data_IF_202936002750
#
_entry.id   IF_202936002750
#
_cell.length_a   1.000
_cell.length_b   1.000
_cell.length_c   1.000
_cell.angle_alpha   90.00
_cell.angle_beta   90.00
_cell.angle_gamma   90.00
#
_symmetry.space_group_name_H-M   'P 1'
#
loop_
_entity.id
_entity.type
_entity.pdbx_description
1 polymer ?
#
# COMPACT_ATOMS: atom_id res chain seq x y z
N UNK A 1 -47.02 -4.45 11.37
CA UNK A 1 -45.28 -4.29 11.80
C UNK A 1 -44.46 -5.50 12.05
N UNK A 2 -43.69 -4.78 10.44
CA UNK A 2 -42.89 -5.71 9.24
C UNK A 2 -41.70 -5.52 10.33
N UNK A 3 -41.21 -6.45 11.54
CA UNK A 3 -39.74 -6.19 12.46
C UNK A 3 -38.42 -6.97 11.34
N UNK A 4 -37.87 -6.00 11.40
CA UNK A 4 -36.49 -5.90 10.97
C UNK A 4 -35.77 -7.20 11.34
N UNK A 5 -35.03 -7.54 10.02
CA UNK A 5 -33.92 -8.15 9.42
C UNK A 5 -33.26 -7.58 8.53
N UNK A 6 -32.46 -6.34 9.28
CA UNK A 6 -31.28 -6.11 9.33
C UNK A 6 -29.91 -7.13 9.99
N UNK A 7 -29.87 -7.98 9.55
CA UNK A 7 -29.06 -8.93 10.44
C UNK A 7 -27.26 -9.14 9.57
N UNK A 8 -26.68 -8.69 9.61
CA UNK A 8 -24.87 -8.82 9.91
C UNK A 8 -24.37 -8.72 8.04
N UNK A 9 -24.66 -7.56 7.52
CA UNK A 9 -23.76 -7.03 6.92
C UNK A 9 -22.83 -6.62 6.66
N UNK A 10 -22.34 -6.05 7.97
CA UNK A 10 -20.81 -5.39 8.28
C UNK A 10 -19.67 -6.70 8.92
N UNK A 11 -20.07 -7.75 9.49
CA UNK A 11 -19.04 -8.57 10.15
C UNK A 11 -19.20 -10.29 9.16
N UNK A 12 -19.39 -10.21 8.06
CA UNK A 12 -20.03 -11.23 7.13
C UNK A 12 -18.59 -11.49 5.92
N UNK A 13 -18.26 -10.18 5.63
CA UNK A 13 -17.31 -9.94 4.85
C UNK A 13 -15.57 -10.13 5.10
N UNK A 14 -15.14 -9.78 6.34
CA UNK A 14 -13.97 -10.03 6.69
C UNK A 14 -13.84 -11.38 6.43
N UNK A 15 -15.10 -11.88 7.47
CA UNK A 15 -14.85 -13.66 7.84
C UNK A 15 -14.75 -14.85 6.38
N UNK A 16 -15.41 -14.56 5.48
CA UNK A 16 -15.57 -15.05 4.58
C UNK A 16 -14.53 -14.44 3.74
N UNK A 17 -14.04 -13.60 3.59
CA UNK A 17 -13.07 -13.33 2.70
C UNK A 17 -11.41 -14.04 3.07
N UNK A 18 -11.48 -13.85 4.66
CA UNK A 18 -10.86 -15.00 5.51
C UNK A 18 -10.52 -16.05 4.98
N UNK A 19 -11.85 -16.93 5.49
CA UNK A 19 -12.20 -18.53 4.71
C UNK A 19 -11.69 -18.22 3.42
N UNK A 20 -12.24 -18.05 2.29
CA UNK A 20 -11.81 -18.24 1.02
C UNK A 20 -10.26 -18.26 0.87
N UNK A 21 -9.34 -17.62 1.27
CA UNK A 21 -8.37 -17.27 1.10
C UNK A 21 -7.40 -18.39 1.86
N UNK A 22 -8.04 -18.82 3.39
CA UNK A 22 -7.14 -19.51 3.81
C UNK A 22 -7.03 -21.23 3.71
N UNK A 23 -7.80 -21.30 2.98
CA UNK A 23 -8.02 -22.58 2.56
C UNK A 23 -6.60 -22.58 1.21
N UNK A 24 -6.09 -21.94 0.69
CA UNK A 24 -4.85 -21.85 0.14
C UNK A 24 -3.60 -21.24 0.42
N UNK A 25 -2.78 -22.24 0.74
CA UNK A 25 -1.60 -22.35 1.09
C UNK A 25 -1.34 -21.49 2.95
N UNK A 26 -0.41 -21.87 3.81
CA UNK A 26 -0.14 -21.41 4.92
C UNK A 26 0.57 -19.88 4.73
N UNK A 27 1.23 -19.70 3.99
CA UNK A 27 1.96 -18.28 3.52
C UNK A 27 0.87 -16.99 3.26
N UNK A 28 -0.03 -17.70 2.62
CA UNK A 28 -1.13 -16.48 2.01
C UNK A 28 -2.04 -16.45 3.45
N UNK A 29 -2.45 -17.14 4.33
CA UNK A 29 -2.89 -17.04 5.42
C UNK A 29 -2.88 -15.74 6.35
N UNK A 30 -0.80 -15.99 6.53
CA UNK A 30 -0.39 -14.78 7.57
C UNK A 30 -0.42 -13.95 6.57
N UNK A 31 -0.15 -13.58 5.39
CA UNK A 31 -0.14 -12.18 4.81
C UNK A 31 -2.16 -11.51 5.09
N UNK A 32 -2.78 -12.65 4.81
CA UNK A 32 -4.49 -12.12 5.03
C UNK A 32 -4.37 -11.99 6.29
N UNK A 33 -3.97 -12.05 7.34
CA UNK A 33 -4.03 -11.67 8.38
C UNK A 33 -3.36 -10.64 9.07
N UNK A 34 -2.17 -10.15 8.65
CA UNK A 34 -1.54 -8.70 8.40
C UNK A 34 -2.25 -7.42 7.53
N UNK A 35 -2.61 -8.04 6.56
CA UNK A 35 -2.93 -7.27 5.38
C UNK A 35 -4.39 -6.74 5.97
N UNK A 36 -5.41 -7.70 6.29
CA UNK A 36 -7.18 -7.46 6.75
C UNK A 36 -7.30 -6.27 7.83
N UNK A 37 -6.47 -6.38 8.78
CA UNK A 37 -6.48 -5.30 9.74
C UNK A 37 -6.18 -3.79 9.37
N UNK A 38 -4.78 -3.80 8.47
CA UNK A 38 -4.41 -2.62 7.91
C UNK A 38 -5.69 -1.97 6.69
N UNK A 39 -6.38 -2.79 5.88
CA UNK A 39 -7.55 -2.96 5.13
C UNK A 39 -8.65 -2.74 5.73
N UNK A 40 -8.66 -3.22 7.13
CA UNK A 40 -10.49 -2.71 7.89
C UNK A 40 -10.23 -1.22 8.06
N UNK A 41 -9.35 -0.83 8.59
CA UNK A 41 -8.46 0.71 8.65
C UNK A 41 -8.75 0.87 7.99
N UNK A 42 -9.17 0.64 6.65
CA UNK A 42 -9.26 1.10 5.07
C UNK A 42 -9.09 2.71 4.55
N UNK A 43 -10.19 3.54 5.18
CA UNK A 43 -10.54 4.36 5.00
C UNK A 43 -9.80 5.27 5.46
N UNK A 44 -8.71 5.32 6.46
CA UNK A 44 -7.70 5.85 7.62
C UNK A 44 -6.20 6.16 6.67
N UNK A 45 -6.38 4.39 5.76
CA UNK A 45 -4.96 4.26 5.09
C UNK A 45 -5.00 4.03 3.34
N UNK A 46 -5.95 4.12 2.77
CA UNK A 46 -6.40 4.30 1.16
C UNK A 46 -6.87 5.36 1.06
N UNK A 47 -7.52 5.68 1.62
CA UNK A 47 -8.34 7.42 1.25
C UNK A 47 -7.30 8.41 1.16
N UNK A 48 -6.36 8.74 2.03
CA UNK A 48 -5.42 9.72 1.61
C UNK A 48 -4.22 8.84 0.61
N UNK A 49 -3.64 8.12 -0.05
CA UNK A 49 -3.40 7.59 -0.57
C UNK A 49 -3.99 8.18 -2.05
N UNK A 50 -5.07 7.69 -2.15
CA UNK A 50 -5.99 8.09 -3.34
C UNK A 50 -6.24 9.78 -3.49
N UNK A 51 -6.19 10.32 -2.31
CA UNK A 51 -6.77 11.92 -2.05
C UNK A 51 -5.41 12.40 -2.31
N UNK A 52 -4.32 11.94 -2.31
CA UNK A 52 -3.22 12.85 -2.31
C UNK A 52 -2.57 12.75 -3.91
N UNK A 53 -3.44 11.95 -4.48
CA UNK A 53 -3.04 11.99 -5.99
C UNK A 53 -1.93 10.81 -6.23
N UNK A 54 -1.94 9.50 -5.70
CA UNK A 54 -1.25 8.39 -6.06
C UNK A 54 -1.43 7.75 -7.34
N UNK A 55 -0.72 7.92 -8.19
CA UNK A 55 -0.70 6.40 -9.82
C UNK A 55 -0.74 5.58 -9.14
N UNK A 56 -1.70 4.53 -9.45
CA UNK A 56 -1.80 3.27 -9.11
C UNK A 56 -1.79 2.88 -7.52
N UNK A 57 -3.03 3.46 -7.32
CA UNK A 57 -2.93 3.55 -5.48
C UNK A 57 -2.74 1.85 -5.19
N UNK A 58 -3.20 1.12 -5.70
CA UNK A 58 -3.28 -0.32 -5.59
C UNK A 58 -1.77 -0.93 -5.11
N UNK A 59 -1.17 -0.28 -6.22
CA UNK A 59 0.38 -0.84 -5.91
C UNK A 59 1.35 0.21 -4.86
N UNK A 60 0.78 1.29 -4.93
CA UNK A 60 1.08 1.85 -3.50
C UNK A 60 0.49 1.80 -2.23
N UNK A 61 -0.21 1.18 -2.28
CA UNK A 61 -0.78 0.40 -0.48
C UNK A 61 -0.38 -0.52 -0.72
N UNK A 62 0.19 -1.38 -1.80
CA UNK A 62 0.90 -2.90 -1.79
C UNK A 62 2.46 -2.21 -0.70
N UNK A 63 3.03 -1.42 -1.42
CA UNK A 63 4.36 -0.81 -1.36
C UNK A 63 4.33 -0.64 0.41
N UNK A 64 3.38 0.30 1.14
CA UNK A 64 2.84 0.51 2.19
C UNK A 64 2.96 -0.65 3.42
N UNK A 65 2.26 -1.60 2.88
CA UNK A 65 1.85 -3.10 3.62
C UNK A 65 3.53 -3.47 3.66
N UNK A 66 3.83 -3.77 2.44
CA UNK A 66 5.54 -4.35 2.46
C UNK A 66 6.28 -3.47 3.37
N UNK A 67 6.21 -2.22 3.01
CA UNK A 67 8.19 -1.75 3.45
C UNK A 67 8.02 -1.20 5.35
N UNK A 68 6.40 -1.39 5.62
CA UNK A 68 5.59 -0.93 6.99
C UNK A 68 5.51 -2.51 7.68
N UNK A 69 6.18 -3.49 7.27
CA UNK A 69 5.60 -4.36 7.74
C UNK A 69 4.10 -5.15 8.19
N UNK A 70 2.84 -4.54 7.54
CA UNK A 70 1.75 -4.25 8.18
C UNK A 70 1.37 -3.41 9.32
N UNK A 71 1.99 -1.80 8.70
CA UNK A 71 1.98 -0.82 9.63
C UNK A 71 2.34 -1.41 11.15
N UNK A 72 3.44 -1.70 11.29
CA UNK A 72 4.03 -2.33 12.52
C UNK A 72 5.89 -2.38 12.70
N UNK A 73 6.44 -1.66 11.71
CA UNK A 73 7.88 -1.71 12.02
C UNK A 73 8.32 -0.47 12.40
N UNK A 74 8.80 -0.52 13.71
CA UNK A 74 9.92 0.47 14.35
C UNK A 74 9.66 1.99 13.50
N UNK A 75 10.51 1.66 12.17
CA UNK A 75 10.83 2.60 11.20
C UNK A 75 9.31 3.52 10.89
N UNK A 76 7.88 2.94 11.21
CA UNK A 76 7.42 3.80 10.21
C UNK A 76 6.18 4.24 11.42
N UNK A 77 6.28 3.53 13.16
CA UNK A 77 5.56 3.66 13.95
C UNK A 77 6.11 5.18 14.47
N UNK A 78 7.72 5.14 14.62
CA UNK A 78 8.68 5.90 15.25
C UNK A 78 8.84 7.35 14.17
N UNK A 79 9.26 7.15 12.75
CA UNK A 79 9.41 8.16 12.29
C UNK A 79 8.35 8.29 10.84
N UNK A 80 7.15 8.18 11.02
CA UNK A 80 5.87 8.10 10.35
C UNK A 80 6.46 7.69 8.63
N UNK A 81 7.48 7.19 8.54
CA UNK A 81 8.08 6.70 6.86
C UNK A 81 7.42 5.98 6.90
N UNK A 82 6.19 5.91 5.85
CA UNK A 82 5.38 4.75 5.51
C UNK A 82 6.38 3.81 3.64
N UNK A 83 7.43 4.52 3.33
CA UNK A 83 7.46 4.19 1.95
C UNK A 83 8.81 3.43 1.76
N UNK A 84 10.03 3.51 3.20
CA UNK A 84 11.03 3.17 2.96
C UNK A 84 12.02 4.52 3.18
N UNK A 85 11.46 5.58 2.88
CA UNK A 85 12.45 6.71 1.81
C UNK A 85 13.58 6.69 2.82
N UNK A 86 14.90 7.21 2.11
CA UNK A 86 16.36 7.60 2.84
C UNK A 86 15.74 9.38 3.07
N UNK A 87 16.66 9.86 4.19
CA UNK A 87 16.24 11.05 4.18
C UNK A 87 16.90 12.27 2.31
N UNK A 88 16.45 13.36 2.03
CA UNK A 88 16.56 13.62 1.00
C UNK A 88 15.94 14.98 0.70
N UNK A 89 16.09 15.96 -0.37
CA UNK A 89 16.45 17.35 -0.52
C UNK A 89 14.84 17.66 -0.76
N UNK A 90 14.19 17.25 -0.72
CA UNK A 90 12.71 17.26 -1.17
C UNK A 90 11.91 18.25 0.21
N UNK A 91 12.38 18.42 1.25
CA UNK A 91 12.24 19.27 2.39
C UNK A 91 10.88 18.71 3.44
N UNK A 92 10.23 17.60 2.80
CA UNK A 92 9.37 16.62 3.94
C UNK A 92 9.56 16.18 4.96
N UNK A 93 11.18 15.07 4.94
CA UNK A 93 11.35 14.61 6.15
C UNK A 93 12.52 15.58 6.88
N UNK A 94 12.20 16.08 8.52
CA UNK A 94 13.07 16.93 9.36
C UNK A 94 14.59 16.05 9.36
N UNK A 95 14.83 14.92 9.15
CA UNK A 95 16.40 14.19 9.22
C UNK A 95 16.29 13.12 8.97
N UNK A 96 17.64 12.00 9.62
CA UNK A 96 17.40 10.77 9.39
C UNK A 96 17.32 10.06 10.58
N UNK A 97 16.52 8.88 10.92
CA UNK A 97 16.25 8.01 11.86
C UNK A 97 16.30 6.80 11.62
N UNK A 98 16.89 6.07 12.30
CA UNK A 98 17.02 4.27 12.12
C UNK A 98 17.23 4.44 10.63
N UNK A 99 18.51 4.96 10.17
CA UNK A 99 18.47 4.49 8.52
C UNK A 99 17.52 5.57 7.51
N UNK A 100 16.49 5.85 8.02
CA UNK A 100 15.46 6.52 7.01
C UNK A 100 15.05 7.78 7.39
N UNK A 101 14.18 8.30 6.37
CA UNK A 101 13.67 9.69 6.39
C UNK A 101 12.93 10.01 7.96
N UNK A 102 13.12 10.93 8.75
CA UNK A 102 12.17 11.01 9.61
C UNK A 102 10.72 12.16 9.49
N UNK A 103 10.08 12.03 9.48
CA UNK A 103 8.87 12.76 9.34
C UNK A 103 8.16 13.19 10.65
N UNK A 104 8.95 12.64 12.17
CA UNK A 104 8.23 12.83 13.10
C UNK A 104 6.74 12.64 13.31
N UNK A 105 6.62 11.04 13.14
CA UNK A 105 5.36 10.58 13.46
C UNK A 105 4.43 10.67 12.35
N UNK A 106 4.46 12.07 11.51
CA UNK A 106 3.31 12.98 10.29
C UNK A 106 3.75 11.17 8.93
N UNK A 107 2.52 10.70 8.95
CA UNK A 107 2.64 9.45 7.91
C UNK A 107 1.89 10.71 6.68
N UNK A 108 1.55 11.44 6.48
CA UNK A 108 0.84 12.19 6.22
C UNK A 108 2.45 13.09 5.24
N UNK A 109 3.06 13.46 5.77
CA UNK A 109 4.28 14.26 5.33
C UNK A 109 4.85 13.01 4.35
N UNK A 110 5.21 11.90 5.16
CA UNK A 110 5.57 10.86 4.46
C UNK A 110 5.38 10.44 3.23
N UNK A 111 3.89 10.45 2.90
CA UNK A 111 3.04 9.98 1.76
C UNK A 111 3.27 11.43 0.74
N UNK A 112 3.61 12.55 1.06
CA UNK A 112 3.47 13.92 0.25
C UNK A 112 4.74 13.81 -0.25
N UNK A 113 6.52 13.29 0.50
CA UNK A 113 7.42 12.89 -0.28
C UNK A 113 7.32 11.92 -1.17
N UNK A 114 6.82 10.90 -0.99
CA UNK A 114 6.80 9.43 -1.66
C UNK A 114 5.80 10.15 -3.52
N UNK A 115 4.72 10.76 -3.19
CA UNK A 115 3.93 11.56 -4.27
C UNK A 115 5.33 12.35 -5.02
N UNK A 116 5.70 13.03 -4.69
CA UNK A 116 6.32 13.89 -4.60
C UNK A 116 8.12 13.24 -5.72
N UNK A 117 8.55 12.30 -4.91
CA UNK A 117 8.89 11.07 -5.78
C UNK A 117 8.58 10.64 -6.73
N UNK A 118 7.77 10.24 -6.78
CA UNK A 118 6.57 9.44 -7.63
C UNK A 118 6.13 9.60 -8.92
N UNK A 119 6.03 11.20 -9.00
CA UNK A 119 5.83 12.58 -10.19
C UNK A 119 6.76 12.34 -10.52
N UNK A 120 8.26 12.39 -9.62
CA UNK A 120 9.53 13.21 -10.72
C UNK A 120 9.81 11.63 -10.82
N UNK A 121 10.09 10.67 -10.78
CA UNK A 121 11.31 9.75 -11.57
C UNK A 121 10.11 9.08 -12.15
N UNK A 122 8.99 8.69 -12.00
CA UNK A 122 8.25 8.08 -12.99
C UNK A 122 7.73 8.77 -14.22
N UNK A 123 7.94 10.43 -14.26
CA UNK A 123 7.35 11.27 -15.56
C UNK A 123 8.78 11.18 -16.10
N UNK A 124 10.60 10.83 -15.53
CA UNK A 124 11.46 10.88 -16.17
C UNK A 124 12.09 9.35 -16.95
N UNK A 125 10.90 8.82 -16.40
CA UNK A 125 11.15 6.97 -16.98
C UNK A 125 10.15 7.32 -17.74
N UNK A 126 8.70 7.56 -17.70
CA UNK A 126 7.94 7.63 -19.35
C UNK A 126 8.68 8.45 -20.26
N UNK A 127 9.38 9.64 -19.77
CA UNK A 127 10.07 10.38 -20.92
C UNK A 127 11.18 9.65 -21.60
N UNK A 128 11.63 9.19 -21.10
CA UNK A 128 12.82 8.27 -21.46
C UNK A 128 12.65 7.02 -22.36
N UNK A 129 10.93 6.72 -22.30
CA UNK A 129 11.06 5.83 -23.28
C UNK A 129 9.84 6.39 -24.37
N UNK A 130 9.24 7.48 -24.24
CA UNK A 130 8.49 7.92 -24.89
C UNK A 130 6.95 7.46 -24.48
N UNK A 131 7.01 6.62 -23.85
CA UNK A 131 5.81 6.16 -23.48
C UNK A 131 5.38 5.93 -22.11
N UNK A 132 3.42 6.46 -21.81
CA UNK A 132 2.98 6.48 -20.40
C UNK A 132 2.87 5.32 -19.43
N UNK A 133 3.45 4.93 -18.92
CA UNK A 133 3.19 3.55 -17.60
C UNK A 133 1.02 3.69 -17.26
N UNK A 134 0.30 2.76 -17.71
CA UNK A 134 -0.95 2.73 -17.65
C UNK A 134 -1.11 1.69 -16.96
N UNK A 135 -0.22 0.65 -16.38
CA UNK A 135 -0.60 -0.89 -15.61
C UNK A 135 -0.10 -0.96 -14.52
N UNK A 136 -0.76 -1.33 -13.80
CA UNK A 136 0.53 -1.68 -12.16
C UNK A 136 1.26 -2.75 -12.70
N UNK A 137 1.31 -3.42 -13.65
CA UNK A 137 2.73 -4.39 -13.91
C UNK A 137 3.59 -3.42 -14.63
N UNK A 138 3.20 -2.89 -15.61
CA UNK A 138 4.18 -1.73 -16.05
C UNK A 138 4.61 -0.31 -14.93
N UNK A 139 4.33 -0.41 -13.60
CA UNK A 139 4.78 0.09 -12.89
C UNK A 139 5.25 -0.14 -11.62
N UNK A 140 5.48 -1.96 -11.68
CA UNK A 140 6.00 -2.36 -10.82
C UNK A 140 7.34 -2.54 -11.58
N UNK A 141 7.26 -2.84 -12.81
CA UNK A 141 8.64 -2.62 -14.00
C UNK A 141 9.20 -1.55 -13.49
N UNK A 142 8.75 -0.08 -13.58
CA UNK A 142 9.32 1.13 -13.39
C UNK A 142 10.16 0.83 -12.07
N UNK A 143 9.54 0.50 -10.74
CA UNK A 143 9.99 0.10 -9.51
C UNK A 143 11.24 -0.72 -9.65
N UNK A 144 11.41 -2.07 -10.05
CA UNK A 144 12.37 -3.01 -10.52
C UNK A 144 13.65 -1.61 -11.21
N UNK A 145 13.28 -1.59 -12.62
CA UNK A 145 14.21 -0.42 -13.36
C UNK A 145 14.61 0.43 -12.94
N UNK A 146 14.21 1.50 -11.72
CA UNK A 146 14.95 2.42 -10.88
C UNK A 146 15.85 1.51 -9.76
N UNK A 147 15.74 0.44 -9.84
CA UNK A 147 15.84 -0.18 -8.40
C UNK A 147 15.33 0.71 -7.42
N UNK A 148 14.63 0.65 -6.70
CA UNK A 148 13.65 1.42 -5.49
C UNK A 148 13.94 0.21 -4.53
N UNK A 149 14.30 -0.77 -4.56
CA UNK A 149 14.75 -1.86 -3.61
C UNK A 149 15.72 -2.61 -4.14
N UNK A 150 16.88 -2.62 -3.12
CA UNK A 150 17.54 -3.42 -3.13
C UNK A 150 17.41 -5.34 -3.22
N UNK A 151 16.49 -5.77 -2.75
CA UNK A 151 16.09 -7.38 -2.55
C UNK A 151 15.31 -7.69 -4.08
N UNK A 152 16.18 -8.25 -4.52
CA UNK A 152 15.60 -9.13 -5.99
C UNK A 152 14.45 -9.85 -5.93
N UNK A 153 13.80 -10.06 -4.51
CA UNK A 153 12.54 -10.84 -4.73
C UNK A 153 11.39 -9.70 -4.27
N UNK A 154 11.66 -8.48 -4.35
CA UNK A 154 10.79 -7.19 -4.04
C UNK A 154 9.52 -7.59 -4.56
N UNK A 155 9.93 -7.33 -6.13
CA UNK A 155 8.91 -7.25 -7.00
C UNK A 155 7.58 -8.48 -6.76
N UNK A 156 8.26 -9.86 -6.40
CA UNK A 156 7.50 -10.82 -6.68
C UNK A 156 6.78 -10.98 -5.12
N UNK A 157 7.44 -10.31 -4.03
CA UNK A 157 6.34 -9.87 -2.32
C UNK A 157 5.55 -8.99 -2.66
N UNK A 158 5.89 -8.08 -3.78
CA UNK A 158 4.47 -6.72 -3.97
C UNK A 158 3.05 -7.11 -4.93
N UNK A 159 3.95 -8.03 -5.82
CA UNK A 159 2.71 -8.63 -6.50
C UNK A 159 1.32 -9.47 -5.58
N UNK A 160 2.33 -10.40 -4.74
CA UNK A 160 1.60 -11.42 -4.17
C UNK A 160 0.98 -10.23 -2.87
N UNK A 161 1.32 -9.15 -2.41
CA UNK A 161 0.74 -8.16 -1.18
C UNK A 161 -0.77 -7.73 -2.58
N UNK A 162 -0.06 -7.50 -3.91
CA UNK A 162 -1.29 -6.57 -4.38
C UNK A 162 -2.65 -7.47 -5.00
N UNK A 163 -1.78 -8.93 -5.20
CA UNK A 163 -3.59 -9.28 -5.22
C UNK A 163 -4.35 -9.87 -4.03
N UNK A 164 -3.91 -9.57 -2.81
CA UNK A 164 -4.67 -9.48 -1.61
C UNK A 164 -5.74 -8.23 -1.75
N UNK A 165 -4.94 -6.82 -2.03
CA UNK A 165 -5.55 -5.55 -2.12
C UNK A 165 -6.41 -5.61 -2.67
N UNK A 166 -6.13 -5.87 -4.00
CA UNK A 166 -7.18 -5.86 -5.26
C UNK A 166 -8.46 -6.56 -4.81
N UNK A 167 -8.39 -8.14 -4.35
CA UNK A 167 -9.22 -8.98 -3.54
C UNK A 167 -10.47 -8.09 -2.82
N UNK A 168 -9.55 -7.40 -1.86
CA UNK A 168 -10.73 -6.97 -0.90
C UNK A 168 -11.07 -5.90 -1.12
N UNK A 169 -10.72 -4.64 -2.44
CA UNK A 169 -11.07 -3.76 -2.93
C UNK A 169 -12.60 -3.88 -3.73
N UNK A 170 -12.30 -5.27 -4.47
CA UNK A 170 -13.30 -5.94 -5.03
C UNK A 170 -14.63 -6.08 -4.39
N UNK A 171 -14.32 -7.05 -3.57
CA UNK A 171 -15.37 -7.37 -2.40
C UNK A 171 -16.31 -6.31 -1.72
N UNK A 172 -15.00 -5.20 -1.16
CA UNK A 172 -15.99 -4.00 -0.55
C UNK A 172 -16.63 -3.21 -1.95
N UNK A 173 -16.38 -2.98 -2.91
CA UNK A 173 -17.07 -2.23 -4.28
C UNK A 173 -18.37 -3.28 -4.41
N UNK A 174 -18.45 -4.49 -4.38
CA UNK A 174 -19.71 -5.53 -3.98
C UNK A 174 -20.13 -5.48 -2.86
N UNK A 175 -19.60 -5.26 -1.54
CA UNK A 175 -21.02 -5.05 -0.49
C UNK A 175 -21.07 -3.59 -0.02
N UNK A 176 -20.99 -2.87 -1.15
CA UNK A 176 -21.59 -1.34 -1.07
C UNK A 176 -22.20 -1.36 -2.39
N UNK A 177 -22.67 -2.25 -3.33
CA UNK A 177 -23.58 -2.22 -4.37
C UNK A 177 -24.83 -2.77 -4.08
#
# INVERSE_FOLDING_TARGET
MKNTLAFAAGFCTAALIAVILFTERPRISTVIRGVTPVIEKWNKAFEPIVDAGARFPEVVMSQFILETGYASSEVFLKNGNGFGMKHNKRGFSKGSQLGHADYGGDFSASLKDYIAWQQKYLSRYEASRGKKVKTNEEYIQFLVDYGYAEDKSYPTKLRDILSYVQKVHELKKQASS
#
